data_IF_239216697840
#
_entry.id   IF_239216697840
#
_cell.length_a   1.000
_cell.length_b   1.000
_cell.length_c   1.000
_cell.angle_alpha   90.00
_cell.angle_beta   90.00
_cell.angle_gamma   90.00
#
_symmetry.space_group_name_H-M   'P 1'
#
loop_
_entity.id
_entity.type
_entity.pdbx_description
1 polymer ?
#
# COMPACT_ATOMS: atom_id res chain seq x y z
N UNK A 1 20.42 27.43 -17.87
CA UNK A 1 18.86 26.32 -17.59
C UNK A 1 19.05 25.71 -17.02
N UNK A 2 19.36 25.72 -15.51
CA UNK A 2 17.84 25.62 -14.75
C UNK A 2 17.21 24.21 -14.65
N UNK A 3 17.71 23.21 -14.19
CA UNK A 3 17.47 21.64 -14.11
C UNK A 3 17.97 21.15 -12.75
N UNK A 4 18.26 22.72 -11.59
CA UNK A 4 18.78 22.03 -10.29
C UNK A 4 18.03 22.98 -9.03
N UNK A 5 16.54 23.18 -9.42
CA UNK A 5 16.02 23.73 -8.43
C UNK A 5 14.51 23.32 -7.66
N UNK A 6 14.25 22.09 -7.72
CA UNK A 6 13.14 21.66 -6.92
C UNK A 6 13.43 20.70 -5.47
N UNK A 7 14.56 20.25 -5.77
CA UNK A 7 15.18 19.33 -4.87
C UNK A 7 15.53 19.71 -3.10
N UNK A 8 15.85 21.04 -3.10
CA UNK A 8 16.74 21.32 -1.90
C UNK A 8 15.79 22.58 -1.01
N UNK A 9 14.45 22.44 -1.22
CA UNK A 9 13.73 23.40 -0.21
C UNK A 9 12.56 22.66 0.76
N UNK A 10 13.17 21.31 1.25
CA UNK A 10 12.48 20.68 1.63
C UNK A 10 12.93 19.89 2.93
N UNK A 11 14.25 19.95 3.04
CA UNK A 11 15.05 19.62 4.26
C UNK A 11 15.52 19.96 5.12
N UNK A 12 15.06 21.55 5.14
CA UNK A 12 15.79 22.10 6.23
C UNK A 12 14.62 22.69 7.92
N UNK A 13 13.16 22.03 7.27
CA UNK A 13 12.44 22.31 8.42
C UNK A 13 12.09 20.85 9.52
N UNK A 14 13.27 20.21 9.61
CA UNK A 14 13.23 18.93 10.07
C UNK A 14 13.96 18.70 11.44
N UNK A 15 14.68 19.72 12.00
CA UNK A 15 15.24 19.81 13.14
C UNK A 15 14.41 21.14 14.33
N UNK A 16 13.36 20.91 14.58
CA UNK A 16 12.98 21.58 16.07
C UNK A 16 11.77 21.10 16.47
N UNK A 17 10.89 19.70 16.45
CA UNK A 17 9.70 19.37 17.37
C UNK A 17 10.30 17.75 17.34
N UNK A 18 11.61 17.89 18.14
CA UNK A 18 11.82 16.59 18.49
C UNK A 18 11.62 17.04 20.17
N UNK A 19 10.56 17.06 20.75
CA UNK A 19 9.62 16.85 22.64
C UNK A 19 8.69 15.99 22.25
N UNK A 20 8.41 15.43 22.86
CA UNK A 20 7.45 14.71 23.60
C UNK A 20 6.21 13.98 22.31
N UNK A 21 6.51 12.54 22.67
CA UNK A 21 4.77 11.50 22.20
C UNK A 21 5.66 10.63 22.16
N UNK A 22 6.64 9.97 23.13
CA UNK A 22 6.92 8.22 23.22
C UNK A 22 5.91 8.19 24.82
N UNK A 23 5.15 7.81 24.85
CA UNK A 23 4.30 7.37 26.00
C UNK A 23 2.85 6.63 24.83
N UNK A 24 3.16 5.33 25.10
CA UNK A 24 3.45 4.07 25.44
C UNK A 24 3.44 2.91 24.71
N UNK A 25 3.94 1.87 25.21
CA UNK A 25 4.45 0.18 24.56
C UNK A 25 2.64 0.02 24.76
N UNK A 26 2.33 -0.58 23.74
CA UNK A 26 1.58 -1.84 23.54
C UNK A 26 0.78 -2.16 24.81
N UNK A 27 -0.62 -1.47 25.23
CA UNK A 27 -1.69 -1.68 25.67
C UNK A 27 -2.18 -2.53 24.18
N UNK A 28 -3.10 -3.67 24.45
CA UNK A 28 -3.70 -4.26 23.26
C UNK A 28 -4.67 -3.57 22.97
N UNK A 29 -4.84 -2.72 22.26
CA UNK A 29 -6.10 -1.58 22.12
C UNK A 29 -6.67 -2.38 20.92
N UNK A 30 -7.79 -2.97 22.03
CA UNK A 30 -8.89 -4.22 21.14
C UNK A 30 -10.30 -2.67 20.73
N UNK A 31 -9.48 -2.95 19.38
CA UNK A 31 -10.94 -1.81 18.85
C UNK A 31 -11.98 -2.29 18.47
N UNK A 32 -12.90 -1.75 18.27
CA UNK A 32 -14.43 -2.26 17.59
C UNK A 32 -14.31 -2.27 16.13
N UNK A 33 -15.68 -3.52 15.73
CA UNK A 33 -15.75 -3.75 14.47
C UNK A 33 -16.01 -2.36 13.42
N UNK A 34 -16.43 -0.93 13.92
CA UNK A 34 -16.84 -0.18 13.19
C UNK A 34 -15.50 0.81 12.96
N UNK A 35 -14.56 0.67 13.91
CA UNK A 35 -13.23 1.26 13.96
C UNK A 35 -12.38 0.56 13.12
N UNK A 36 -12.40 -0.65 13.26
CA UNK A 36 -11.90 -1.74 12.23
C UNK A 36 -11.97 -1.56 10.56
N UNK A 37 -13.37 -1.12 10.58
CA UNK A 37 -13.89 -1.17 9.61
C UNK A 37 -13.58 0.68 8.56
N UNK A 38 -13.65 1.35 9.45
CA UNK A 38 -13.14 2.47 8.91
C UNK A 38 -11.86 2.49 8.59
N UNK A 39 -11.20 2.06 9.75
CA UNK A 39 -9.70 2.12 9.12
C UNK A 39 -9.02 1.55 7.80
N UNK A 40 -9.63 0.19 7.69
CA UNK A 40 -10.20 -1.13 6.21
C UNK A 40 -10.61 0.12 5.40
N UNK A 41 -11.68 0.98 5.06
CA UNK A 41 -12.16 1.57 4.45
C UNK A 41 -10.63 2.92 3.92
N UNK A 42 -10.09 3.55 4.83
CA UNK A 42 -8.72 4.13 4.62
C UNK A 42 -7.89 3.44 3.46
N UNK A 43 -7.80 2.23 3.64
CA UNK A 43 -6.74 1.69 3.17
C UNK A 43 -7.18 1.76 1.45
N UNK A 44 -8.73 1.45 1.37
CA UNK A 44 -9.11 0.89 -0.11
C UNK A 44 -9.15 2.64 -0.60
N UNK A 45 -9.93 3.13 -0.02
CA UNK A 45 -9.72 4.89 -0.93
C UNK A 45 -8.19 5.47 -0.94
N UNK A 46 -6.98 4.73 -0.47
CA UNK A 46 -5.96 5.56 -1.00
C UNK A 46 -5.62 4.40 -1.87
N UNK A 47 -5.94 3.56 -2.59
CA UNK A 47 -6.09 2.34 -3.12
C UNK A 47 -4.85 1.83 -3.19
N UNK A 48 -4.03 1.16 -1.64
CA UNK A 48 -2.75 1.30 -1.26
C UNK A 48 -3.28 -0.47 -1.51
N UNK A 49 -3.50 -1.56 -1.77
CA UNK A 49 -3.66 -3.05 -2.31
C UNK A 49 -3.48 -2.69 -3.79
N UNK A 50 -3.77 -1.90 -4.49
CA UNK A 50 -3.48 -1.73 -5.96
C UNK A 50 -1.77 -1.22 -6.12
N UNK A 51 -1.42 -0.39 -5.26
CA UNK A 51 -0.15 -0.03 -5.24
C UNK A 51 0.89 -1.58 -5.54
N UNK A 52 0.43 -2.92 -4.14
CA UNK A 52 1.41 -3.69 -4.52
C UNK A 52 0.62 -5.11 -5.44
N UNK A 53 -0.69 -5.06 -5.73
CA UNK A 53 -1.48 -6.05 -6.45
C UNK A 53 -1.04 -5.91 -7.86
N UNK A 54 -1.03 -4.66 -8.63
CA UNK A 54 -1.03 -4.21 -9.97
C UNK A 54 0.70 -4.29 -10.49
N UNK A 55 1.69 -4.37 -9.59
CA UNK A 55 3.16 -4.20 -10.37
C UNK A 55 3.53 -5.87 -10.40
N UNK A 56 2.92 -6.60 -9.12
CA UNK A 56 2.89 -8.21 -9.12
C UNK A 56 2.10 -8.69 -10.09
N UNK A 57 1.14 -8.36 -10.45
CA UNK A 57 0.49 -8.78 -11.23
C UNK A 57 1.12 -9.39 -13.22
N UNK A 58 1.76 -7.76 -13.26
CA UNK A 58 2.93 -7.63 -13.88
C UNK A 58 4.17 -8.52 -13.92
N UNK A 59 4.50 -8.48 -13.01
CA UNK A 59 5.81 -9.56 -13.02
C UNK A 59 5.18 -10.57 -13.30
N UNK A 60 3.90 -11.23 -12.44
CA UNK A 60 3.56 -12.73 -13.00
C UNK A 60 3.10 -13.28 -14.28
N UNK A 61 2.65 -12.05 -15.29
CA UNK A 61 2.45 -11.89 -16.71
C UNK A 61 3.64 -12.27 -17.45
N UNK A 62 4.29 -11.49 -16.71
CA UNK A 62 5.97 -11.11 -17.87
C UNK A 62 6.91 -12.86 -17.50
N UNK A 63 6.35 -13.74 -16.52
CA UNK A 63 6.95 -14.52 -16.05
C UNK A 63 6.49 -15.85 -17.02
N UNK A 64 5.11 -15.67 -17.51
CA UNK A 64 5.09 -16.91 -18.40
C UNK A 64 5.57 -16.87 -19.72
N UNK A 65 5.88 -15.85 -20.04
CA UNK A 65 7.10 -15.70 -21.47
C UNK A 65 8.71 -16.13 -20.77
N UNK A 66 8.98 -16.31 -19.40
CA UNK A 66 10.41 -16.44 -19.37
C UNK A 66 10.65 -17.64 -18.69
N UNK A 67 9.28 -17.87 -18.04
CA UNK A 67 9.08 -19.43 -17.24
C UNK A 67 7.85 -20.35 -17.17
N UNK A 68 7.97 -20.74 -18.52
CA UNK A 68 6.42 -21.14 -18.70
C UNK A 68 6.31 -22.38 -17.68
N UNK A 69 7.10 -23.48 -17.47
CA UNK A 69 6.86 -24.44 -16.73
C UNK A 69 6.53 -24.63 -15.13
N UNK A 70 6.94 -23.13 -14.61
CA UNK A 70 7.00 -23.04 -13.23
C UNK A 70 6.12 -21.68 -13.31
N UNK A 71 6.06 -20.42 -13.78
CA UNK A 71 4.65 -19.54 -13.91
C UNK A 71 3.44 -20.36 -13.70
N UNK A 72 2.78 -20.71 -13.86
CA UNK A 72 1.54 -21.48 -12.91
C UNK A 72 1.38 -21.65 -11.86
N UNK A 73 2.40 -22.12 -11.36
CA UNK A 73 3.17 -22.54 -9.51
C UNK A 73 3.19 -21.19 -8.82
N UNK A 74 4.19 -20.34 -9.56
CA UNK A 74 4.45 -19.30 -8.97
C UNK A 74 2.75 -18.09 -8.99
N UNK A 75 2.42 -18.08 -10.10
CA UNK A 75 1.15 -17.87 -9.89
C UNK A 75 -0.11 -18.20 -8.90
N UNK A 76 -0.41 -19.08 -8.62
CA UNK A 76 -1.18 -19.90 -7.90
C UNK A 76 -0.31 -19.99 -6.16
N UNK A 77 1.02 -19.60 -6.04
CA UNK A 77 1.00 -19.92 -4.69
C UNK A 77 1.50 -17.79 -4.37
N UNK A 78 1.16 -16.53 -5.32
CA UNK A 78 1.13 -15.63 -4.82
C UNK A 78 -0.33 -15.11 -5.26
N UNK A 79 -1.21 -15.31 -5.50
CA UNK A 79 -2.24 -15.23 -6.04
C UNK A 79 -3.39 -14.68 -4.76
N UNK A 80 -2.94 -15.48 -3.67
CA UNK A 80 -3.82 -15.12 -2.34
C UNK A 80 -3.30 -14.38 -1.55
N UNK A 81 -1.98 -13.79 -1.91
CA UNK A 81 -1.39 -12.48 -1.20
C UNK A 81 -2.07 -11.07 -2.13
N UNK A 82 -2.57 -11.09 -3.31
CA UNK A 82 -3.00 -10.50 -3.94
C UNK A 82 -4.63 -9.96 -4.53
N UNK A 83 -4.99 -10.65 -2.98
CA UNK A 83 -6.48 -10.28 -3.14
C UNK A 83 -6.52 -8.60 -1.88
N UNK A 84 -7.41 -7.86 -2.15
CA UNK A 84 -7.32 -6.49 -1.61
C UNK A 84 -7.76 -6.67 0.03
N UNK A 85 -8.48 -7.74 0.47
CA UNK A 85 -8.33 -7.89 1.90
C UNK A 85 -7.38 -8.40 2.38
N UNK A 86 -7.03 -8.99 1.61
CA UNK A 86 -5.21 -9.57 2.70
C UNK A 86 -4.36 -8.56 2.88
N UNK A 87 -4.10 -7.59 1.94
CA UNK A 87 -3.66 -6.35 2.00
C UNK A 87 -4.22 -5.28 3.43
N UNK A 88 -5.97 -4.95 3.66
CA UNK A 88 -6.25 -4.76 4.40
C UNK A 88 -6.08 -5.21 5.68
N UNK A 89 -6.21 -6.64 5.72
CA UNK A 89 -6.25 -7.47 7.03
C UNK A 89 -4.57 -6.55 7.64
N UNK A 90 -3.64 -6.98 6.56
CA UNK A 90 -2.17 -6.66 7.33
C UNK A 90 -2.30 -5.06 7.71
N UNK A 91 -3.29 -4.12 7.36
CA UNK A 91 -2.73 -2.94 7.54
C UNK A 91 -3.58 -2.10 8.60
N UNK A 92 -5.13 -2.96 9.08
CA UNK A 92 -6.05 -1.65 9.12
C UNK A 92 -5.86 -1.76 11.02
N UNK A 93 -5.00 -2.49 11.98
CA UNK A 93 -4.63 -2.01 12.75
C UNK A 93 -3.73 -1.34 12.74
N UNK A 94 -3.10 -1.14 11.96
CA UNK A 94 -1.84 -0.12 12.36
C UNK A 94 -2.03 1.15 11.96
N UNK A 95 -3.81 1.18 11.11
CA UNK A 95 -4.16 2.60 10.89
C UNK A 95 -5.09 3.07 12.28
N UNK A 96 -6.00 1.74 12.44
CA UNK A 96 -6.72 2.15 14.01
C UNK A 96 -6.04 2.59 15.02
N UNK A 97 -4.60 1.64 15.06
CA UNK A 97 -3.99 2.82 16.29
C UNK A 97 -3.33 4.10 16.14
N UNK A 98 -3.18 4.79 14.35
CA UNK A 98 -2.97 5.60 14.21
C UNK A 98 -4.10 7.06 14.50
N UNK A 99 -5.21 6.76 14.17
CA UNK A 99 -6.26 7.21 13.97
C UNK A 99 -7.68 6.59 14.94
N UNK A 100 -8.08 7.66 15.37
CA UNK A 100 -9.45 6.97 15.80
C UNK A 100 -10.69 6.77 14.73
N UNK A 101 -11.98 6.42 15.61
CA UNK A 101 -12.77 5.81 14.22
C UNK A 101 -13.22 7.66 13.32
N UNK A 102 -13.80 8.13 13.68
CA UNK A 102 -14.10 9.47 13.32
C UNK A 102 -13.20 10.11 12.26
N UNK A 103 -11.71 9.97 12.63
CA UNK A 103 -10.73 10.34 11.70
C UNK A 103 -10.58 9.85 10.22
N UNK A 104 -10.32 8.43 10.32
CA UNK A 104 -10.34 7.30 9.39
C UNK A 104 -11.52 7.20 8.59
N UNK A 105 -12.86 7.49 9.18
CA UNK A 105 -14.17 8.00 8.17
C UNK A 105 -13.90 9.51 7.50
N UNK A 106 -13.15 10.42 7.83
CA UNK A 106 -13.10 12.04 7.07
C UNK A 106 -11.55 11.87 6.42
N UNK A 107 -10.78 11.19 6.68
CA UNK A 107 -9.71 10.74 5.78
C UNK A 107 -10.20 10.13 4.32
N UNK A 108 -10.96 9.02 4.84
CA UNK A 108 -11.47 7.80 3.51
C UNK A 108 -12.71 8.85 2.33
N UNK A 109 -13.24 9.73 3.32
CA UNK A 109 -14.48 10.36 2.98
C UNK A 109 -13.12 11.73 2.22
N UNK A 110 -12.55 11.96 2.00
CA UNK A 110 -11.28 12.69 1.15
C UNK A 110 -11.11 12.10 0.17
N UNK A 111 -10.33 10.90 0.36
CA UNK A 111 -9.72 10.09 -0.65
C UNK A 111 -11.20 9.72 -1.98
N UNK A 112 -12.21 9.50 -1.08
CA UNK A 112 -13.71 8.81 -2.07
C UNK A 112 -14.23 10.25 -3.02
N UNK A 113 -13.56 11.02 -2.23
CA UNK A 113 -13.73 12.60 -3.05
C UNK A 113 -13.33 12.60 -4.22
N UNK A 114 -13.25 13.73 -5.43
CA UNK A 114 -13.22 14.14 -6.70
C UNK A 114 -11.67 14.49 -6.67
N UNK A 115 -10.86 14.65 -5.51
CA UNK A 115 -9.45 14.95 -5.54
C UNK A 115 -8.62 13.58 -5.29
N UNK A 116 -9.33 12.86 -4.48
CA UNK A 116 -9.20 11.56 -3.87
C UNK A 116 -9.04 10.70 -5.06
N UNK A 117 -9.74 10.92 -5.60
CA UNK A 117 -10.16 9.92 -6.57
C UNK A 117 -8.93 10.38 -8.14
N UNK A 118 -8.98 11.35 -8.23
CA UNK A 118 -7.90 11.69 -9.41
C UNK A 118 -6.68 11.51 -8.61
N UNK A 119 -6.15 11.34 -7.85
CA UNK A 119 -5.09 11.32 -7.15
C UNK A 119 -4.98 9.43 -7.29
N UNK A 120 -5.63 9.11 -7.05
CA UNK A 120 -5.89 7.58 -7.38
C UNK A 120 -5.64 6.86 -8.54
N UNK A 121 -6.86 7.35 -9.66
CA UNK A 121 -6.70 7.17 -10.94
C UNK A 121 -5.08 7.02 -11.22
N UNK A 122 -4.28 8.49 -11.48
CA UNK A 122 -3.53 9.03 -11.83
C UNK A 122 -2.17 7.50 -11.35
N UNK A 123 -2.11 7.42 -9.95
CA UNK A 123 -1.44 6.49 -9.33
C UNK A 123 -1.53 5.21 -10.36
N UNK A 124 -3.04 4.61 -9.96
CA UNK A 124 -2.99 3.15 -10.97
C UNK A 124 -2.61 3.36 -12.48
N UNK A 125 -3.13 4.50 -13.20
CA UNK A 125 -2.90 4.67 -14.61
C UNK A 125 -0.79 4.26 -14.60
N UNK A 126 -0.35 5.19 -13.45
CA UNK A 126 0.96 5.28 -13.42
C UNK A 126 1.89 3.71 -13.54
N UNK A 127 0.78 2.63 -12.56
CA UNK A 127 0.90 1.66 -12.48
C UNK A 127 1.02 0.39 -12.92
N UNK A 128 -0.26 1.10 -14.35
CA UNK A 128 -0.83 -0.06 -15.09
C UNK A 128 0.10 0.27 -16.56
N UNK A 129 0.37 1.77 -16.40
CA UNK A 129 1.22 1.63 -17.71
C UNK A 129 2.59 2.19 -18.00
N UNK A 130 3.15 2.55 -16.84
CA UNK A 130 4.14 3.55 -16.64
C UNK A 130 4.09 4.76 -16.62
N UNK A 131 2.94 5.75 -17.00
CA UNK A 131 2.90 7.07 -17.68
C UNK A 131 2.04 7.73 -16.89
N UNK A 132 1.76 8.51 -16.12
CA UNK A 132 1.27 9.39 -15.16
C UNK A 132 0.82 10.84 -15.68
N UNK A 133 -0.20 10.83 -15.81
CA UNK A 133 -1.18 11.87 -16.89
C UNK A 133 -0.71 13.03 -15.28
N UNK A 134 -1.12 14.67 -16.70
CA UNK A 134 -0.50 15.63 -15.79
C UNK A 134 -1.98 15.57 -14.70
N UNK A 135 -1.27 15.78 -13.38
CA UNK A 135 -2.31 16.35 -12.02
C UNK A 135 -2.51 17.63 -11.79
N UNK A 136 -3.55 17.97 -12.97
CA UNK A 136 -4.56 19.27 -13.25
C UNK A 136 -5.75 19.37 -11.88
N UNK A 137 -5.26 20.46 -11.23
CA UNK A 137 -6.50 20.39 -10.27
C UNK A 137 -6.89 21.71 -10.36
N UNK A 138 -8.43 21.86 -10.63
CA UNK A 138 -9.15 23.00 -10.60
C UNK A 138 -9.47 23.92 -8.96
N UNK A 139 -9.50 25.15 -9.38
CA UNK A 139 -10.16 25.82 -8.17
C UNK A 139 -10.69 25.31 -6.99
N UNK A 140 -11.69 24.62 -7.60
CA UNK A 140 -12.49 24.07 -6.48
C UNK A 140 -12.03 23.02 -6.17
N UNK A 141 -11.30 22.05 -6.29
CA UNK A 141 -10.91 20.95 -6.00
C UNK A 141 -9.52 21.24 -4.96
N UNK A 142 -8.67 22.25 -5.43
CA UNK A 142 -7.66 23.18 -4.48
C UNK A 142 -7.85 23.78 -3.25
N UNK A 143 -9.16 24.49 -3.31
CA UNK A 143 -10.30 24.47 -2.44
C UNK A 143 -10.32 23.37 -1.22
N UNK A 144 -10.94 21.96 -1.99
CA UNK A 144 -11.15 20.93 -0.57
C UNK A 144 -10.22 20.31 -0.19
N UNK A 145 -8.89 20.38 -0.94
CA UNK A 145 -7.94 19.80 -0.68
C UNK A 145 -7.23 20.83 1.03
N UNK A 146 -7.14 22.08 0.99
CA UNK A 146 -6.68 23.32 1.41
C UNK A 146 -7.81 22.69 2.66
N UNK A 147 -9.36 22.64 2.49
CA UNK A 147 -10.13 23.03 3.70
C UNK A 147 -10.05 21.37 4.53
N UNK A 148 -9.61 20.52 3.94
CA UNK A 148 -9.33 19.31 4.27
C UNK A 148 -7.78 18.96 5.11
N UNK A 149 -7.32 19.82 4.56
CA UNK A 149 -5.60 20.08 5.20
C UNK A 149 -5.90 20.91 6.52
N UNK A 150 -6.70 21.91 6.28
CA UNK A 150 -7.39 22.45 7.95
C UNK A 150 -7.89 22.15 8.94
N UNK A 151 -8.69 20.58 8.50
CA UNK A 151 -8.98 20.00 9.59
C UNK A 151 -8.19 19.30 10.57
N UNK A 152 -8.60 18.78 11.50
CA UNK A 152 -7.57 17.63 12.69
C UNK A 152 -7.67 16.35 11.81
N UNK A 153 -8.56 15.98 11.32
CA UNK A 153 -8.36 14.76 10.33
C UNK A 153 -7.20 15.01 9.34
N UNK A 154 -7.12 15.75 8.71
CA UNK A 154 -6.50 16.15 7.47
C UNK A 154 -5.01 16.66 7.73
N UNK A 155 -4.52 17.15 9.40
CA UNK A 155 -3.29 17.49 10.14
C UNK A 155 -2.70 16.35 10.78
N UNK A 156 -3.46 15.15 11.42
CA UNK A 156 -3.52 14.23 11.42
C UNK A 156 -2.53 13.22 10.08
N UNK A 157 -3.67 12.94 9.75
CA UNK A 157 -3.12 12.39 8.30
C UNK A 157 -1.91 12.78 7.27
N UNK A 158 -1.51 13.88 7.27
CA UNK A 158 -0.44 14.76 6.94
C UNK A 158 0.85 14.31 7.69
N UNK A 159 0.69 14.57 8.91
CA UNK A 159 1.71 14.05 9.78
C UNK A 159 2.18 12.61 10.00
N UNK A 160 1.21 11.84 9.80
CA UNK A 160 1.41 10.23 9.64
C UNK A 160 1.93 9.43 8.27
N UNK A 161 1.56 10.73 7.19
CA UNK A 161 1.98 10.11 5.53
C UNK A 161 3.45 9.43 5.22
N UNK A 162 4.50 10.12 6.36
CA UNK A 162 5.76 9.18 6.67
C UNK A 162 5.47 7.90 6.48
N UNK A 163 5.67 7.90 7.87
CA UNK A 163 5.00 6.48 8.40
C UNK A 163 3.88 5.68 7.58
N UNK A 164 2.39 6.42 6.77
CA UNK A 164 1.90 5.38 6.21
C UNK A 164 2.78 4.95 5.24
N UNK A 165 3.35 5.71 4.38
CA UNK A 165 4.86 5.00 2.91
C UNK A 165 5.58 3.59 3.84
N UNK A 166 6.07 3.97 5.34
CA UNK A 166 7.16 3.34 5.82
C UNK A 166 6.79 1.72 5.95
N UNK A 167 5.39 1.97 6.61
CA UNK A 167 4.69 0.77 6.78
C UNK A 167 4.12 0.44 5.86
N UNK A 168 3.64 0.19 5.21
CA UNK A 168 3.15 -0.27 3.20
C UNK A 168 4.62 -0.54 2.60
N UNK A 169 5.70 0.35 2.75
CA UNK A 169 7.12 -0.36 2.13
C UNK A 169 7.42 -1.67 2.77
N UNK A 170 7.09 -1.42 4.33
CA UNK A 170 8.11 -2.73 5.15
C UNK A 170 6.58 -4.15 4.90
N UNK A 171 5.44 -3.65 4.31
CA UNK A 171 4.10 -5.00 4.34
C UNK A 171 4.45 -5.59 2.89
N UNK A 172 5.29 -4.60 1.81
CA UNK A 172 5.47 -5.35 0.42
C UNK A 172 6.17 -5.84 0.81
N UNK A 173 7.84 -5.86 1.27
CA UNK A 173 8.95 -6.19 1.41
C UNK A 173 8.65 -7.56 2.23
N UNK A 174 7.78 -7.67 3.27
CA UNK A 174 7.46 -8.81 4.04
C UNK A 174 6.80 -10.18 3.40
N UNK A 175 5.69 -9.40 2.45
CA UNK A 175 4.66 -10.27 1.75
C UNK A 175 5.43 -10.82 0.61
N UNK A 176 6.48 -10.08 0.08
CA UNK A 176 7.18 -10.48 -0.78
C UNK A 176 8.07 -11.53 -0.32
N UNK A 177 8.62 -11.31 0.70
CA UNK A 177 9.47 -12.71 1.17
C UNK A 177 8.77 -13.73 1.85
N UNK A 178 7.22 -13.77 1.90
CA UNK A 178 6.31 -15.19 2.33
C UNK A 178 5.76 -15.46 0.98
N UNK A 179 5.64 -14.62 -0.09
CA UNK A 179 5.52 -15.23 -1.48
C UNK A 179 6.95 -16.03 -2.17
N UNK A 180 7.52 -15.61 -1.86
CA UNK A 180 8.95 -16.47 -2.32
C UNK A 180 9.09 -17.56 -1.84
N UNK A 181 9.31 -18.07 0.13
CA UNK A 181 9.00 -18.93 0.74
C UNK A 181 7.96 -19.73 0.19
N UNK A 182 6.99 -19.65 -0.05
CA UNK A 182 5.76 -20.40 -0.40
C UNK A 182 6.22 -21.03 -1.96
N UNK A 183 6.61 -19.93 -2.46
CA UNK A 183 6.64 -20.35 -4.35
C UNK A 183 7.60 -21.69 -3.97
N UNK A 184 9.03 -21.65 -3.29
CA UNK A 184 10.34 -22.39 -2.71
C UNK A 184 10.26 -23.98 -2.57
N UNK A 185 8.60 -23.90 -1.16
CA UNK A 185 7.89 -25.09 -0.48
C UNK A 185 7.63 -25.87 -1.87
N UNK A 186 6.41 -25.06 -2.49
CA UNK A 186 5.54 -25.67 -3.82
C UNK A 186 6.68 -26.33 -4.90
N UNK A 187 7.66 -25.94 -4.98
CA UNK A 187 8.55 -26.04 -6.31
C UNK A 187 9.08 -27.43 -5.66
N UNK A 188 10.04 -27.62 -4.83
CA UNK A 188 10.65 -28.49 -3.93
C UNK A 188 9.42 -29.62 -3.91
N UNK A 189 8.56 -29.41 -3.84
CA UNK A 189 7.21 -30.49 -3.45
C UNK A 189 7.07 -31.24 -4.67
N UNK A 190 6.77 -30.30 -5.91
CA UNK A 190 6.98 -30.17 -7.90
C UNK A 190 8.07 -31.32 -7.79
N UNK A 191 9.20 -31.06 -7.89
CA UNK A 191 10.63 -31.35 -7.90
C UNK A 191 10.50 -33.16 -7.75
N UNK A 192 10.54 -32.90 -5.97
CA UNK A 192 10.48 -34.76 -5.53
C UNK A 192 9.38 -35.49 -6.06
N UNK A 193 8.18 -34.76 -6.38
CA UNK A 193 7.08 -35.54 -7.39
C UNK A 193 7.13 -36.22 -8.70
N UNK A 194 7.71 -35.35 -9.18
CA UNK A 194 8.77 -35.65 -11.07
C UNK A 194 9.79 -36.49 -10.71
N UNK A 195 10.45 -36.57 -9.66
CA UNK A 195 11.83 -37.83 -9.33
C UNK A 195 11.17 -39.14 -8.95
N UNK A 196 9.92 -39.05 -7.94
CA UNK A 196 9.45 -40.40 -7.82
C UNK A 196 8.71 -40.96 -8.63
N UNK A 197 8.34 -40.50 -9.84
CA UNK A 197 7.68 -40.95 -11.09
C UNK A 197 8.32 -41.25 -12.51
N UNK A 198 10.00 -40.79 -12.39
CA UNK A 198 10.68 -41.36 -13.34
C UNK A 198 10.99 -42.62 -13.14
N UNK A 199 10.86 -43.64 -13.94
CA UNK A 199 11.04 -45.47 -13.44
C UNK A 199 12.60 -45.20 -13.39
N UNK A 200 12.47 -46.48 -12.74
CA UNK A 200 13.80 -46.86 -11.83
C UNK A 200 14.18 -47.42 -13.38
N UNK A 201 15.34 -46.83 -13.91
CA UNK A 201 16.49 -47.73 -15.13
C UNK A 201 17.15 -48.75 -14.36
#
# INVERSE_FOLDING_TARGET
MKLTKLFSLFLFLAACLSSVHAEEASAERNFSTAHLAAAERVIYAMALPERFIIPTKQLLQNSLDKDPDNAPLMSATMNPYLEKQYTAQQLKIWFANQFDQETCKQIAAFWEGPVGKKLVRTQVQMLTTGEAPELVFTQKEKALMKRFDGTKAGKAFLVAMPQIEETFAEYMKDTQMRMREQFMIELDKKLRQEEEKKPST
#
